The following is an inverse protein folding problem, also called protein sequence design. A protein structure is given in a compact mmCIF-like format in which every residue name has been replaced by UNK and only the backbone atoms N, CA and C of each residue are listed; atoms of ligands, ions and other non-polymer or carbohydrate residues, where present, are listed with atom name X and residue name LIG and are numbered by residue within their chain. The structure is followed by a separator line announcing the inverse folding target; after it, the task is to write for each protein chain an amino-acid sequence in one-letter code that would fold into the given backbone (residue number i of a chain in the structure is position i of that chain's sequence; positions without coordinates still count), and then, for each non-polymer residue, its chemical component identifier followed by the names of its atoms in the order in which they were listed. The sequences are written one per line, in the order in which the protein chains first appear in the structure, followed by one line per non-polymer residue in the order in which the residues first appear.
data_IF_813911643821
#
_entry.id   IF_813911643821
#
_cell.length_a   1.000
_cell.length_b   1.000
_cell.length_c   1.000
_cell.angle_alpha   90.00
_cell.angle_beta   90.00
_cell.angle_gamma   90.00
#
_symmetry.space_group_name_H-M   'P 1'
#
loop_
_entity.id
_entity.type
_entity.pdbx_description
1 polymer ?
#
# COMPACT_ATOMS: atom_id res chain seq x y z
N UNK A 1 -22.22 -28.94 -17.28
CA UNK A 1 -20.71 -28.06 -15.97
C UNK A 1 -21.04 -26.64 -16.75
N UNK A 2 -21.44 -25.85 -16.14
CA UNK A 2 -21.49 -24.18 -16.24
C UNK A 2 -20.56 -24.13 -15.96
N UNK A 3 -19.90 -23.33 -16.26
CA UNK A 3 -18.31 -22.23 -16.36
C UNK A 3 -19.45 -20.91 -15.94
N UNK A 4 -19.30 -20.58 -14.53
CA UNK A 4 -20.15 -19.91 -14.14
C UNK A 4 -19.16 -18.62 -14.24
N UNK A 5 -18.93 -18.17 -15.34
CA UNK A 5 -18.00 -16.50 -15.61
C UNK A 5 -18.77 -15.38 -14.73
N UNK A 6 -18.41 -15.52 -13.28
CA UNK A 6 -18.54 -14.10 -12.96
C UNK A 6 -18.43 -13.04 -13.39
N UNK A 7 -19.33 -12.05 -14.08
CA UNK A 7 -18.72 -10.56 -14.67
C UNK A 7 -17.29 -10.31 -13.71
N UNK A 8 -16.70 -10.20 -14.91
CA UNK A 8 -15.46 -9.26 -14.07
C UNK A 8 -15.72 -7.63 -13.58
N UNK A 9 -15.03 -7.54 -12.04
CA UNK A 9 -15.22 -5.82 -11.47
C UNK A 9 -15.36 -4.81 -12.80
N UNK A 10 -16.52 -3.76 -11.76
CA UNK A 10 -15.70 -2.73 -12.89
C UNK A 10 -14.85 -2.79 -13.41
N UNK A 11 -14.35 -2.15 -14.33
CA UNK A 11 -12.99 -1.86 -14.82
C UNK A 11 -11.25 -2.23 -13.65
N UNK A 12 -10.68 -3.57 -13.35
CA UNK A 12 -10.17 -3.53 -12.57
C UNK A 12 -8.98 -2.44 -12.94
N UNK A 13 -8.83 -1.98 -14.27
CA UNK A 13 -7.20 -1.45 -14.64
C UNK A 13 -7.29 -0.25 -13.85
N UNK A 14 -8.76 0.30 -13.53
CA UNK A 14 -9.05 1.59 -13.13
C UNK A 14 -8.78 1.33 -11.59
N UNK A 15 -9.38 0.26 -11.09
CA UNK A 15 -9.44 -0.26 -9.77
C UNK A 15 -8.19 0.25 -9.18
N UNK A 16 -7.29 -0.75 -9.78
CA UNK A 16 -5.78 -0.34 -9.29
C UNK A 16 -4.75 0.64 -9.41
N UNK A 17 -4.85 1.42 -10.44
CA UNK A 17 -4.43 3.19 -11.33
C UNK A 17 -4.96 3.63 -9.97
N UNK A 18 -6.32 3.85 -9.86
CA UNK A 18 -6.31 4.78 -8.11
C UNK A 18 -5.65 4.10 -7.36
N UNK A 19 -6.02 2.84 -6.73
CA UNK A 19 -5.08 2.34 -5.66
C UNK A 19 -3.77 2.65 -5.54
N UNK A 20 -2.67 2.93 -6.77
CA UNK A 20 -1.71 3.30 -7.25
C UNK A 20 -1.41 4.23 -6.56
N UNK A 21 -2.31 5.08 -7.39
CA UNK A 21 -2.12 6.81 -7.18
C UNK A 21 -2.32 7.39 -5.73
N UNK A 22 -3.38 6.65 -5.03
CA UNK A 22 -3.48 6.65 -3.63
C UNK A 22 -2.50 6.22 -2.51
N UNK A 23 -1.95 5.36 -2.95
CA UNK A 23 -0.99 4.49 -2.48
C UNK A 23 1.00 5.67 -2.21
N UNK A 24 0.73 5.93 -3.60
CA UNK A 24 2.10 6.80 -3.54
C UNK A 24 1.57 8.48 -3.11
N UNK A 25 0.48 8.97 -3.26
CA UNK A 25 0.56 9.93 -2.31
C UNK A 25 0.25 9.83 -0.53
N UNK A 26 -0.36 8.38 -0.17
CA UNK A 26 0.47 8.18 1.19
C UNK A 26 1.93 8.51 1.33
N UNK A 27 2.73 7.75 0.95
CA UNK A 27 4.07 7.80 0.64
C UNK A 27 4.50 9.40 0.74
N UNK A 28 4.16 10.21 -0.58
CA UNK A 28 4.82 11.65 -0.52
C UNK A 28 4.20 12.21 0.64
N UNK A 29 3.23 11.87 1.13
CA UNK A 29 2.73 12.77 2.38
C UNK A 29 3.79 12.10 3.77
N UNK A 30 3.69 10.91 4.06
CA UNK A 30 5.02 10.81 5.04
C UNK A 30 5.98 11.30 5.15
N UNK A 31 6.89 11.24 3.79
CA UNK A 31 7.86 11.50 3.51
C UNK A 31 8.08 13.05 3.87
N UNK A 32 7.12 13.64 3.44
CA UNK A 32 6.91 15.25 4.05
C UNK A 32 6.95 14.88 4.65
N UNK A 33 6.30 14.21 6.10
CA UNK A 33 5.97 14.60 7.64
C UNK A 33 7.45 14.23 7.98
N UNK A 34 8.26 12.85 7.83
CA UNK A 34 9.43 12.81 7.90
C UNK A 34 10.95 13.94 7.51
N UNK A 35 10.43 14.73 6.30
CA UNK A 35 11.38 15.65 6.99
C UNK A 35 11.35 16.75 7.53
N UNK A 36 10.25 17.28 7.70
CA UNK A 36 9.35 18.41 8.70
C UNK A 36 9.97 18.04 9.95
N UNK A 37 9.75 16.47 10.21
CA UNK A 37 10.72 16.32 11.55
C UNK A 37 11.73 16.44 11.91
N UNK A 38 12.74 16.35 10.77
CA UNK A 38 14.18 16.27 10.44
C UNK A 38 14.38 17.70 10.46
N UNK A 39 13.80 18.36 10.16
CA UNK A 39 14.22 19.93 9.78
C UNK A 39 14.15 20.64 11.49
N UNK A 40 12.80 20.28 12.21
CA UNK A 40 12.42 20.80 13.31
C UNK A 40 13.79 20.61 14.25
N UNK A 41 13.89 19.36 14.60
CA UNK A 41 15.38 18.49 15.27
C UNK A 41 16.53 19.36 15.29
N UNK A 42 16.89 19.94 13.56
CA UNK A 42 17.61 20.54 13.11
C UNK A 42 18.05 22.11 14.06
N UNK A 43 16.99 22.75 14.02
CA UNK A 43 16.43 24.22 14.43
C UNK A 43 16.50 24.01 16.22
N UNK A 44 16.33 22.86 16.48
CA UNK A 44 16.18 22.36 18.13
C UNK A 44 17.89 22.19 19.04
N UNK A 45 18.23 21.65 17.80
CA UNK A 45 19.67 21.41 18.22
C UNK A 45 20.47 22.55 18.48
N UNK A 46 20.27 23.73 18.33
CA UNK A 46 20.81 24.92 18.21
C UNK A 46 20.91 25.68 19.61
N UNK A 47 19.95 24.97 20.22
CA UNK A 47 20.04 25.59 21.73
C UNK A 47 20.55 24.01 22.80
N UNK A 48 21.86 24.00 23.25
CA UNK A 48 22.33 22.83 23.55
C UNK A 48 22.22 22.60 25.05
N UNK A 49 21.14 22.91 25.34
CA UNK A 49 20.97 21.86 27.10
C UNK A 49 19.45 20.96 26.82
N UNK A 50 18.67 21.31 26.49
CA UNK A 50 17.86 20.28 26.96
C UNK A 50 16.23 20.45 25.93
N UNK A 51 16.22 19.32 24.81
CA UNK A 51 15.20 19.02 24.34
C UNK A 51 14.31 18.49 24.75
N UNK A 52 13.43 18.30 25.43
CA UNK A 52 12.49 17.59 25.71
C UNK A 52 11.19 16.94 24.85
N UNK A 53 11.21 17.45 23.65
CA UNK A 53 10.61 16.91 22.44
C UNK A 53 11.29 15.84 21.70
N UNK A 54 13.21 15.77 21.07
CA UNK A 54 13.42 15.30 20.84
C UNK A 54 12.89 13.42 20.48
N UNK A 55 12.65 13.14 21.82
CA UNK A 55 12.09 11.52 22.33
C UNK A 55 10.79 11.38 21.38
N UNK A 56 9.78 13.06 21.37
CA UNK A 56 8.60 12.57 20.97
C UNK A 56 8.53 12.72 19.34
N UNK A 57 10.00 13.81 18.98
CA UNK A 57 10.22 13.86 17.70
C UNK A 57 11.00 12.46 16.99
N UNK A 58 11.31 11.51 17.57
CA UNK A 58 11.95 10.24 17.33
C UNK A 58 10.90 9.19 17.18
N UNK A 59 10.11 9.29 17.95
CA UNK A 59 8.96 8.19 18.34
C UNK A 59 7.86 8.60 16.73
N UNK A 60 7.78 9.72 16.56
CA UNK A 60 6.81 10.13 15.51
C UNK A 60 7.25 9.96 13.73
N UNK A 61 8.59 9.81 14.13
CA UNK A 61 9.07 9.79 12.86
C UNK A 61 9.55 8.24 12.81
N UNK A 62 9.52 7.64 13.78
CA UNK A 62 9.59 5.72 13.78
C UNK A 62 8.67 5.42 13.41
N UNK A 63 7.34 6.05 13.58
CA UNK A 63 5.99 5.46 13.31
C UNK A 63 5.64 5.94 11.75
N UNK A 64 6.11 7.38 11.15
CA UNK A 64 6.27 7.92 9.50
C UNK A 64 6.88 6.33 8.89
N UNK A 65 8.06 6.27 9.26
CA UNK A 65 9.06 5.22 8.93
C UNK A 65 8.14 3.68 8.64
N UNK A 66 7.36 3.28 9.60
CA UNK A 66 7.01 1.99 9.29
C UNK A 66 5.71 2.03 8.96
N UNK A 67 4.71 3.64 8.68
CA UNK A 67 3.94 3.53 7.75
C UNK A 67 4.23 3.53 6.19
N UNK A 68 5.71 4.24 5.81
CA UNK A 68 5.97 4.27 4.88
C UNK A 68 6.60 3.05 4.41
N UNK A 69 7.15 2.02 4.89
CA UNK A 69 7.30 0.69 4.69
C UNK A 69 6.12 0.09 4.66
N UNK A 70 5.27 -0.36 5.00
CA UNK A 70 3.81 -0.55 4.93
C UNK A 70 3.31 -0.48 3.70
N UNK A 71 3.30 0.75 3.15
CA UNK A 71 3.09 1.51 1.71
C UNK A 71 3.20 1.06 0.67
N UNK A 72 5.29 1.03 1.11
CA UNK A 72 5.84 0.43 -0.12
C UNK A 72 5.64 -1.23 -0.32
N UNK A 73 5.10 -1.92 0.76
CA UNK A 73 4.72 -3.34 0.44
C UNK A 73 3.29 -3.50 -0.67
N UNK A 74 2.26 -2.12 0.33
CA UNK A 74 1.51 -2.42 -0.77
C UNK A 74 1.14 -1.58 -1.48
N UNK A 75 2.07 -0.98 -2.15
CA UNK A 75 2.64 -0.56 -3.73
C UNK A 75 3.00 -1.39 -4.78
N UNK A 76 3.83 -2.40 -4.23
CA UNK A 76 4.43 -3.50 -4.71
C UNK A 76 3.41 -4.42 -5.33
N UNK A 77 2.08 -4.68 -4.02
CA UNK A 77 1.52 -6.18 -4.10
C UNK A 77 0.19 -5.04 -5.28
N UNK A 78 0.01 -4.05 -5.28
CA UNK A 78 -0.98 -3.55 -6.39
C UNK A 78 0.59 -3.30 -8.12
N UNK A 79 1.55 -3.01 -8.08
CA UNK A 79 2.05 -3.00 -8.91
C UNK A 79 2.23 -4.92 -9.66
N UNK A 80 2.52 -5.28 -9.09
CA UNK A 80 2.05 -6.87 -9.03
C UNK A 80 0.93 -7.75 -9.71
N UNK A 81 0.02 -6.73 -9.27
CA UNK A 81 -1.69 -7.17 -9.74
C UNK A 81 -1.78 -6.45 -11.05
N UNK A 82 -1.27 -5.41 -11.13
CA UNK A 82 -1.50 -4.38 -12.28
C UNK A 82 -0.71 -5.90 -13.43
N UNK A 83 0.77 -6.21 -13.25
CA UNK A 83 1.28 -6.99 -14.13
C UNK A 83 0.87 -7.94 -14.85
N UNK A 84 0.06 -8.60 -13.47
CA UNK A 84 -1.07 -9.93 -13.47
C UNK A 84 -2.22 -9.75 -14.70
N UNK A 85 -2.59 -7.98 -14.47
CA UNK A 85 -3.82 -8.18 -15.66
C UNK A 85 -3.13 -7.69 -16.90
N UNK A 86 -1.84 -6.95 -16.65
CA UNK A 86 -1.47 -7.18 -17.87
C UNK A 86 -1.33 -8.57 -19.11
N UNK A 87 -0.84 -9.36 -18.13
CA UNK A 87 -0.64 -11.05 -18.47
C UNK A 87 -1.91 -11.60 -18.59
N UNK A 88 -3.38 -11.11 -18.06
CA UNK A 88 -4.34 -12.11 -18.29
C UNK A 88 -4.72 -13.06 -17.23
N UNK A 89 -3.70 -12.90 -15.91
CA UNK A 89 -3.61 -14.10 -14.98
C UNK A 89 -3.96 -13.29 -13.62
N UNK A 90 -4.62 -11.73 -14.29
CA UNK A 90 -5.43 -10.78 -12.87
C UNK A 90 -6.55 -11.78 -12.34
N UNK A 91 -7.02 -11.65 -10.90
CA UNK A 91 -8.50 -12.51 -10.46
C UNK A 91 -7.92 -14.33 -10.12
N UNK A 92 -6.82 -14.48 -10.01
CA UNK A 92 -6.51 -16.07 -9.78
C UNK A 92 -5.45 -16.09 -8.56
N UNK A 93 -5.78 -16.95 -7.36
CA UNK A 93 -4.90 -16.99 -6.37
C UNK A 93 -3.38 -17.74 -6.76
N UNK A 94 -2.47 -17.40 -5.93
CA UNK A 94 -0.93 -17.23 -6.95
C UNK A 94 -0.80 -18.88 -6.12
N UNK A 95 -1.43 -19.39 -4.64
CA UNK A 95 -1.17 -20.49 -3.96
C UNK A 95 -2.02 -22.19 -4.82
N UNK A 96 -2.84 -21.40 -5.22
CA UNK A 96 -4.06 -23.15 -5.96
C UNK A 96 -4.72 -22.83 -7.38
N UNK A 97 -4.49 -21.71 -7.88
CA UNK A 97 -4.68 -21.43 -9.48
C UNK A 97 -6.28 -20.94 -9.47
N UNK A 98 -6.79 -21.13 -8.56
CA UNK A 98 -8.50 -20.86 -8.20
C UNK A 98 -8.86 -19.05 -8.70
N UNK A 99 -10.01 -19.01 -9.13
CA UNK A 99 -10.63 -17.38 -9.36
C UNK A 99 -10.52 -16.88 -7.54
N UNK A 100 -10.67 -15.64 -7.30
CA UNK A 100 -10.47 -14.81 -6.36
C UNK A 100 -11.58 -14.39 -6.57
N UNK A 101 -12.70 -14.53 -5.29
CA UNK A 101 -13.90 -13.72 -5.75
C UNK A 101 -14.33 -12.40 -6.03
N UNK A 102 -15.58 -11.99 -7.08
CA UNK A 102 -15.21 -10.83 -7.64
C UNK A 102 -15.27 -9.51 -6.44
N UNK A 103 -16.43 -10.22 -5.41
CA UNK A 103 -16.76 -9.24 -4.42
C UNK A 103 -14.98 -9.23 -3.55
N UNK A 104 -14.25 -9.94 -3.62
CA UNK A 104 -12.84 -9.66 -3.21
C UNK A 104 -11.66 -8.80 -3.65
N UNK A 105 -12.07 -9.08 -4.82
CA UNK A 105 -11.40 -8.42 -5.61
C UNK A 105 -11.90 -6.63 -5.80
N UNK A 106 -13.11 -6.29 -5.81
CA UNK A 106 -13.76 -5.15 -5.62
C UNK A 106 -13.33 -4.22 -4.31
N UNK A 107 -13.52 -4.79 -3.42
CA UNK A 107 -12.94 -4.23 -1.85
C UNK A 107 -11.45 -4.20 -1.78
N UNK A 108 -10.62 -5.36 -2.48
CA UNK A 108 -9.02 -5.10 -2.67
C UNK A 108 -8.48 -5.63 -3.97
N UNK A 109 -8.44 -4.92 -5.02
CA UNK A 109 -8.20 -5.08 -6.41
C UNK A 109 -6.89 -5.82 -6.46
N UNK A 110 -5.52 -5.71 -5.49
CA UNK A 110 -4.04 -6.00 -4.80
C UNK A 110 -4.13 -7.33 -4.56
N UNK A 111 -5.38 -7.94 -3.56
CA UNK A 111 -5.72 -9.34 -3.81
C UNK A 111 -4.62 -10.36 -4.50
N UNK A 112 -3.78 -11.40 -3.52
CA UNK A 112 -3.11 -12.26 -4.38
C UNK A 112 -3.98 -13.64 -4.45
N UNK A 113 -4.16 -13.79 -3.05
CA UNK A 113 -5.28 -15.48 -2.97
C UNK A 113 -6.57 -15.14 -2.81
N UNK A 114 -6.85 -16.22 -2.90
CA UNK A 114 -8.30 -16.91 -2.46
C UNK A 114 -8.58 -16.65 -1.05
N UNK A 115 -9.97 -17.05 -0.85
CA UNK A 115 -9.65 -17.16 0.82
C UNK A 115 -10.00 -18.13 1.41
N UNK A 116 -9.51 -18.84 0.99
CA UNK A 116 -8.95 -20.02 1.66
C UNK A 116 -7.65 -20.27 1.92
N UNK A 117 -6.52 -19.34 1.13
CA UNK A 117 -5.00 -19.02 1.48
C UNK A 117 -5.12 -17.80 1.97
N UNK A 118 -6.04 -16.71 2.30
CA UNK A 118 -5.85 -15.29 2.62
C UNK A 118 -4.70 -15.11 3.63
#
# INVERSE_FOLDING_TARGET
MADDAVPAPADPRAGLAALRADTLALIRGLDRDVAAIVEARQDANSDDEHDPEGATLAFERSQSDAMIREARVRLADVDAAVARLDAGAYGRCEVCGEAIPAGRLEIRPAARRCVAHA
#
